data_IF_633341691174
#
_entry.id   IF_633341691174
#
_cell.length_a   1.000
_cell.length_b   1.000
_cell.length_c   1.000
_cell.angle_alpha   90.00
_cell.angle_beta   90.00
_cell.angle_gamma   90.00
#
_symmetry.space_group_name_H-M   'P 1'
#
loop_
_entity.id
_entity.type
_entity.pdbx_description
1 polymer ?
#
# COMPACT_ATOMS: atom_id res chain seq x y z
N UNK A 1 30.07 6.24 13.67
CA UNK A 1 28.79 6.71 13.56
C UNK A 1 28.11 7.75 12.40
N UNK A 2 27.85 7.66 11.37
CA UNK A 2 27.74 8.12 10.54
C UNK A 2 26.63 9.32 11.22
N UNK A 3 27.12 10.63 11.15
CA UNK A 3 25.77 11.37 11.33
C UNK A 3 24.93 12.15 10.42
N UNK A 4 23.61 11.43 10.40
CA UNK A 4 23.16 11.89 9.03
C UNK A 4 22.57 13.30 9.35
N UNK A 5 22.29 14.21 8.16
CA UNK A 5 21.76 15.49 8.84
C UNK A 5 20.90 15.87 7.72
N UNK A 6 19.69 15.98 8.28
CA UNK A 6 18.94 16.78 7.40
C UNK A 6 18.92 17.88 6.86
N UNK A 7 19.01 18.90 5.78
CA UNK A 7 19.38 19.73 5.14
C UNK A 7 18.28 21.11 4.70
N UNK A 8 17.61 21.90 5.29
CA UNK A 8 16.82 22.76 4.85
C UNK A 8 16.57 23.36 3.36
N UNK A 9 15.77 23.19 2.98
CA UNK A 9 15.75 23.80 1.35
C UNK A 9 16.22 25.15 1.20
N UNK A 10 15.71 26.01 2.35
CA UNK A 10 17.00 27.50 2.32
C UNK A 10 18.03 27.62 1.91
N UNK A 11 18.88 26.34 2.29
CA UNK A 11 20.78 26.00 2.63
C UNK A 11 20.66 25.72 0.60
N UNK A 12 19.68 24.63 0.02
CA UNK A 12 19.92 24.35 -1.44
C UNK A 12 20.07 26.13 -1.90
N UNK A 13 18.75 26.70 -2.09
CA UNK A 13 18.72 28.12 -2.67
C UNK A 13 20.47 28.86 -2.12
N UNK A 14 20.72 28.77 -1.06
CA UNK A 14 22.06 29.62 -0.65
C UNK A 14 23.31 29.19 -1.67
N UNK A 15 23.60 27.98 -1.59
CA UNK A 15 24.37 26.96 -2.04
C UNK A 15 24.28 27.01 -3.92
N UNK A 16 23.13 27.74 -3.93
CA UNK A 16 23.02 28.09 -5.65
C UNK A 16 23.36 29.52 -5.65
N UNK A 17 23.24 30.46 -4.95
CA UNK A 17 23.56 31.56 -5.22
C UNK A 17 24.99 32.23 -4.92
N UNK A 18 25.54 30.42 -3.69
CA UNK A 18 27.17 30.87 -4.01
C UNK A 18 27.81 30.56 -4.76
N UNK A 19 27.34 29.18 -5.87
CA UNK A 19 27.68 28.97 -6.76
C UNK A 19 28.12 29.95 -7.83
N UNK A 20 26.90 30.78 -8.41
CA UNK A 20 26.88 32.19 -8.84
C UNK A 20 28.09 33.22 -8.49
N UNK A 21 28.55 33.04 -6.86
CA UNK A 21 29.04 34.15 -6.51
C UNK A 21 30.64 33.32 -7.10
N UNK A 22 30.77 32.26 -6.95
CA UNK A 22 32.29 31.39 -7.30
C UNK A 22 32.72 31.06 -5.98
N UNK A 23 31.78 30.82 -4.67
CA UNK A 23 31.93 30.54 -3.79
C UNK A 23 31.66 28.92 -3.36
N UNK A 24 32.64 28.26 -4.11
CA UNK A 24 32.98 26.87 -3.64
C UNK A 24 33.14 25.98 -2.51
N UNK A 25 33.36 26.62 -1.29
CA UNK A 25 33.32 25.76 -0.34
C UNK A 25 32.70 26.44 0.72
N UNK A 26 31.96 25.62 1.56
CA UNK A 26 31.23 25.43 2.53
C UNK A 26 31.70 25.24 3.84
N UNK A 27 31.16 25.89 4.95
CA UNK A 27 31.75 25.54 6.72
C UNK A 27 29.97 25.62 6.85
N UNK A 28 30.22 23.93 7.82
CA UNK A 28 28.55 23.88 8.32
C UNK A 28 29.23 23.30 9.47
N UNK A 29 28.14 23.61 10.58
CA UNK A 29 27.81 22.74 11.76
C UNK A 29 27.39 21.25 11.95
N UNK A 30 28.57 20.68 11.99
CA UNK A 30 28.41 19.13 11.87
C UNK A 30 27.98 18.68 13.54
N UNK A 31 28.19 19.21 14.68
CA UNK A 31 27.25 19.57 15.97
C UNK A 31 25.81 18.64 16.01
N UNK A 32 25.01 19.87 14.86
CA UNK A 32 23.83 19.76 14.78
C UNK A 32 23.06 19.02 14.27
N UNK A 33 22.23 18.17 14.38
CA UNK A 33 21.73 17.19 13.78
C UNK A 33 20.76 17.82 12.89
N UNK A 34 20.41 18.90 12.71
CA UNK A 34 19.30 19.67 11.44
C UNK A 34 20.22 21.29 10.86
N UNK A 35 20.99 20.94 9.52
CA UNK A 35 21.59 22.08 9.09
C UNK A 35 20.27 22.90 8.57
N UNK A 36 20.57 24.17 9.06
CA UNK A 36 19.45 25.59 8.95
C UNK A 36 20.39 26.63 8.53
N UNK A 37 20.11 27.63 6.97
CA UNK A 37 20.85 28.22 6.62
C UNK A 37 21.80 29.33 7.59
N UNK A 38 21.66 29.35 9.42
CA UNK A 38 22.46 29.91 10.00
C UNK A 38 23.48 29.16 10.08
N UNK A 39 23.42 27.92 10.40
CA UNK A 39 24.73 26.90 10.63
C UNK A 39 25.41 27.21 9.26
N UNK A 40 25.19 27.77 8.27
CA UNK A 40 25.95 27.28 6.94
C UNK A 40 26.72 29.05 6.58
N UNK A 41 28.00 28.87 5.91
CA UNK A 41 29.05 29.90 5.84
C UNK A 41 29.72 29.29 4.10
N UNK A 42 29.79 30.34 3.05
CA UNK A 42 30.45 29.57 1.88
C UNK A 42 31.22 30.67 1.54
N UNK A 43 32.37 30.47 1.06
CA UNK A 43 33.64 31.19 0.94
C UNK A 43 33.91 30.35 -0.71
N UNK A 44 34.99 31.32 -0.81
CA UNK A 44 35.87 31.19 -2.42
C UNK A 44 37.06 30.34 -2.14
N UNK A 45 37.59 30.17 -0.77
CA UNK A 45 39.32 29.70 -1.02
C UNK A 45 38.66 28.87 -0.01
N UNK A 46 39.87 27.58 0.29
CA UNK A 46 39.83 26.41 0.98
C UNK A 46 40.02 27.19 2.31
N UNK A 47 41.14 28.27 2.22
CA UNK A 47 41.92 28.70 3.31
C UNK A 47 40.76 29.13 4.21
N UNK A 48 40.37 30.57 3.81
CA UNK A 48 39.16 30.95 4.28
C UNK A 48 38.27 30.32 5.44
N UNK A 49 37.51 29.38 4.41
CA UNK A 49 36.38 28.30 4.93
C UNK A 49 37.36 27.00 6.09
N UNK A 50 38.60 26.94 6.27
CA UNK A 50 39.38 25.79 7.29
C UNK A 50 39.50 27.08 8.66
N UNK A 51 40.20 28.15 8.33
CA UNK A 51 40.34 29.36 9.01
C UNK A 51 39.09 29.79 10.17
N UNK A 52 38.09 29.92 9.58
CA UNK A 52 36.85 29.90 9.95
C UNK A 52 36.33 29.08 10.87
N UNK A 53 36.27 27.55 10.10
CA UNK A 53 35.76 26.27 11.10
C UNK A 53 37.09 25.98 12.39
N UNK A 54 38.23 26.16 12.00
CA UNK A 54 39.65 26.60 13.11
C UNK A 54 38.87 27.26 14.50
N UNK A 55 38.47 28.72 13.76
CA UNK A 55 38.46 29.77 14.36
C UNK A 55 37.18 29.50 15.30
N UNK A 56 36.21 28.82 15.01
CA UNK A 56 34.44 28.80 15.52
C UNK A 56 34.45 27.59 16.02
N UNK A 57 35.91 26.41 16.54
CA UNK A 57 35.55 25.14 16.96
C UNK A 57 35.09 25.73 18.58
N UNK A 58 34.21 24.85 19.45
CA UNK A 58 34.05 24.95 20.55
C UNK A 58 33.65 23.59 21.47
N UNK A 59 33.44 23.78 22.53
CA UNK A 59 32.99 22.69 22.92
C UNK A 59 31.86 22.12 22.52
N UNK A 60 30.72 22.54 22.22
CA UNK A 60 29.63 22.54 21.43
C UNK A 60 29.86 22.63 19.97
N UNK A 61 30.04 23.32 19.55
CA UNK A 61 30.14 23.41 18.12
C UNK A 61 31.18 22.98 17.35
N UNK A 62 31.11 22.14 16.22
CA UNK A 62 31.78 21.66 15.15
C UNK A 62 32.21 21.79 14.15
N UNK A 63 32.24 22.82 13.22
CA UNK A 63 32.47 22.75 11.62
C UNK A 63 33.19 22.23 11.05
N UNK A 64 32.55 21.90 10.16
CA UNK A 64 33.35 20.83 8.92
C UNK A 64 33.50 21.62 7.53
N UNK A 65 34.25 21.32 6.85
CA UNK A 65 34.59 22.18 5.95
C UNK A 65 34.74 21.12 4.58
N UNK A 66 33.19 21.58 3.38
CA UNK A 66 33.38 20.93 2.25
C UNK A 66 33.30 21.79 0.64
N UNK A 67 33.95 20.85 0.06
CA UNK A 67 33.91 21.80 -1.21
C UNK A 67 32.76 21.30 -1.87
N UNK A 68 32.04 22.02 -3.18
CA UNK A 68 30.97 21.41 -3.84
C UNK A 68 31.38 22.76 -5.21
N UNK A 69 30.89 21.63 -6.46
CA UNK A 69 30.71 22.22 -7.56
C UNK A 69 29.41 22.35 -8.18
N UNK A 70 28.40 21.27 -7.48
CA UNK A 70 26.91 21.90 -7.76
C UNK A 70 26.11 21.52 -6.00
N UNK A 71 25.24 21.63 -6.08
CA UNK A 71 23.86 20.91 -5.25
C UNK A 71 24.15 19.49 -4.64
N UNK A 72 24.49 19.14 -6.00
CA UNK A 72 24.55 17.12 -6.29
C UNK A 72 25.74 16.91 -5.17
N UNK A 73 26.43 17.82 -5.28
CA UNK A 73 27.75 17.26 -4.36
C UNK A 73 27.82 17.42 -2.97
N UNK A 74 27.01 18.55 -2.74
CA UNK A 74 26.47 18.76 -1.33
C UNK A 74 25.46 17.60 -0.42
N UNK A 75 24.43 16.67 -1.46
CA UNK A 75 23.45 15.83 -1.20
C UNK A 75 24.36 14.85 -0.84
N UNK A 76 25.46 14.59 -1.81
CA UNK A 76 26.40 13.29 -2.03
C UNK A 76 27.00 13.33 -0.73
N UNK A 77 28.10 14.25 -0.22
CA UNK A 77 29.03 14.63 0.91
C UNK A 77 28.54 14.54 2.42
N UNK A 78 27.08 15.07 2.42
CA UNK A 78 26.36 14.77 3.81
C UNK A 78 25.54 13.98 3.62
N UNK A 79 25.34 13.01 4.36
CA UNK A 79 24.97 11.99 4.21
C UNK A 79 23.21 11.78 4.74
N UNK A 80 22.17 11.84 4.40
CA UNK A 80 20.97 12.11 4.67
C UNK A 80 20.15 10.90 4.45
N UNK A 81 19.98 10.09 5.62
CA UNK A 81 18.38 8.79 4.84
C UNK A 81 19.42 7.51 4.36
N UNK A 82 20.76 7.59 4.28
CA UNK A 82 21.83 6.29 4.51
C UNK A 82 21.43 5.30 4.76
N UNK A 83 20.89 5.48 6.19
CA UNK A 83 20.21 4.01 7.14
C UNK A 83 18.94 3.57 6.41
N UNK A 84 18.00 4.41 5.32
CA UNK A 84 16.76 4.17 5.40
C UNK A 84 17.41 2.94 3.69
N UNK A 85 18.31 3.77 3.14
CA UNK A 85 18.87 3.55 1.84
C UNK A 85 19.22 1.90 2.56
N UNK A 86 20.08 1.60 3.05
CA UNK A 86 21.06 0.50 3.61
C UNK A 86 19.79 -0.62 3.88
N UNK A 87 18.15 -0.09 4.60
CA UNK A 87 17.65 -1.00 4.79
C UNK A 87 16.74 -1.39 3.34
N UNK A 88 16.52 -0.33 2.69
CA UNK A 88 16.32 -1.17 1.19
C UNK A 88 17.25 -1.91 0.63
N UNK A 89 18.64 -1.66 0.63
CA UNK A 89 19.63 -2.37 0.33
C UNK A 89 19.73 -3.98 0.57
N UNK A 90 19.36 -3.99 1.66
CA UNK A 90 19.62 -5.28 2.42
C UNK A 90 18.22 -6.08 2.34
N UNK A 91 17.32 -5.67 1.77
CA UNK A 91 16.08 -6.27 1.50
C UNK A 91 15.60 -5.86 0.30
N UNK A 92 14.99 -6.60 -0.71
CA UNK A 92 14.23 -5.87 -1.93
C UNK A 92 12.73 -5.76 -1.33
N UNK A 93 12.06 -6.68 -0.62
CA UNK A 93 11.07 -6.37 -0.10
C UNK A 93 10.71 -5.94 1.35
N UNK A 94 11.37 -5.07 1.83
CA UNK A 94 11.29 -4.41 2.78
C UNK A 94 10.57 -2.71 2.16
N UNK A 95 10.80 -2.76 0.87
CA UNK A 95 9.62 -2.06 0.31
C UNK A 95 8.74 -2.49 -0.02
N UNK A 96 7.57 -2.15 0.92
CA UNK A 96 6.02 -2.60 0.60
C UNK A 96 5.46 -2.66 -0.56
N UNK A 97 5.62 -1.22 -1.12
CA UNK A 97 5.33 -1.04 -2.32
C UNK A 97 5.95 -1.71 -3.93
N UNK A 98 6.95 -2.66 -3.96
CA UNK A 98 7.17 -3.49 -4.63
C UNK A 98 7.73 -5.13 -4.30
N UNK A 99 6.81 -5.51 -3.39
CA UNK A 99 6.96 -6.79 -3.03
C UNK A 99 6.22 -7.68 -4.14
N UNK A 100 6.55 -8.67 -4.61
CA UNK A 100 5.76 -9.41 -5.60
C UNK A 100 4.84 -10.15 -5.11
N UNK A 101 4.52 -10.46 -3.74
CA UNK A 101 4.43 -11.63 -2.60
C UNK A 101 2.94 -11.14 -2.31
N UNK A 102 2.34 -9.95 -2.00
CA UNK A 102 1.41 -8.80 -1.18
C UNK A 102 2.02 -8.49 -0.16
N UNK A 103 1.77 -7.76 0.61
CA UNK A 103 2.12 -6.59 1.82
C UNK A 103 0.91 -7.27 3.00
N UNK A 104 1.31 -6.76 3.82
CA UNK A 104 0.18 -7.24 5.20
C UNK A 104 -0.66 -6.13 4.98
N UNK A 105 -0.91 -4.66 4.20
CA UNK A 105 -2.10 -3.74 4.24
C UNK A 105 -2.57 -4.10 3.06
N UNK A 106 -2.11 -5.40 1.63
CA UNK A 106 -2.66 -5.95 0.64
C UNK A 106 -3.59 -6.85 1.37
N UNK A 107 -3.19 -8.42 1.80
CA UNK A 107 -3.43 -9.07 2.83
C UNK A 107 -4.79 -8.37 3.63
N UNK A 108 -4.64 -7.20 4.64
CA UNK A 108 -5.90 -6.36 5.36
C UNK A 108 -6.97 -6.31 4.76
N UNK A 109 -6.53 -5.69 2.90
CA UNK A 109 -7.42 -4.96 2.22
C UNK A 109 -8.56 -6.35 1.70
N UNK A 110 -7.61 -7.58 1.58
CA UNK A 110 -8.39 -8.71 0.69
C UNK A 110 -9.29 -8.97 2.05
N UNK A 111 -8.86 -9.29 3.36
CA UNK A 111 -9.34 -9.80 4.36
C UNK A 111 -11.19 -9.30 4.76
N UNK A 112 -10.52 -7.44 4.45
CA UNK A 112 -11.59 -6.52 4.51
C UNK A 112 -13.12 -6.73 3.68
N UNK A 113 -12.32 -6.65 2.26
CA UNK A 113 -13.52 -6.57 1.18
C UNK A 113 -13.88 -8.19 1.20
N UNK A 114 -13.57 -8.94 1.00
CA UNK A 114 -13.76 -10.50 1.48
C UNK A 114 -14.98 -10.87 2.74
N UNK A 115 -14.50 -9.99 3.64
CA UNK A 115 -15.47 -10.03 5.09
C UNK A 115 -16.81 -8.96 5.05
N UNK A 116 -16.86 -8.11 3.91
CA UNK A 116 -17.21 -7.26 3.56
C UNK A 116 -18.73 -7.69 2.82
N UNK A 117 -18.12 -8.55 1.59
CA UNK A 117 -18.87 -9.31 0.57
C UNK A 117 -19.41 -10.73 1.15
N UNK A 118 -19.17 -11.48 1.84
CA UNK A 118 -19.39 -12.48 3.07
C UNK A 118 -20.55 -12.02 3.51
N UNK A 119 -20.66 -10.98 4.30
CA UNK A 119 -21.67 -10.08 5.17
C UNK A 119 -22.85 -9.89 4.47
N UNK A 120 -22.35 -8.89 3.07
CA UNK A 120 -23.63 -8.90 2.12
C UNK A 120 -24.39 -10.01 1.63
N UNK A 121 -23.77 -11.32 1.21
CA UNK A 121 -24.22 -12.54 0.66
C UNK A 121 -25.04 -13.12 1.95
N UNK A 122 -24.87 -13.28 3.48
CA UNK A 122 -25.06 -13.51 4.16
C UNK A 122 -26.35 -12.79 4.64
N UNK A 123 -26.86 -11.87 4.20
CA UNK A 123 -27.78 -10.68 4.54
C UNK A 123 -28.47 -10.74 3.49
N UNK A 124 -28.16 -11.18 2.39
CA UNK A 124 -29.20 -11.71 1.23
C UNK A 124 -29.64 -12.97 1.22
N UNK A 125 -28.97 -13.62 1.43
CA UNK A 125 -29.32 -15.10 2.12
C UNK A 125 -30.60 -15.16 3.64
N UNK A 126 -31.88 -14.98 3.16
CA UNK A 126 -31.94 -15.03 4.22
C UNK A 126 -32.53 -17.07 4.50
N UNK A 127 -31.85 -17.42 5.83
CA UNK A 127 -31.54 -18.89 6.11
C UNK A 127 -32.87 -19.11 6.92
N UNK A 128 -33.55 -18.04 7.49
CA UNK A 128 -34.55 -18.48 8.59
C UNK A 128 -36.08 -18.62 7.90
N UNK A 129 -36.18 -17.76 7.20
CA UNK A 129 -37.90 -17.90 6.57
C UNK A 129 -37.55 -18.18 4.73
N UNK A 130 -38.27 -18.71 4.56
CA UNK A 130 -39.16 -19.07 3.14
C UNK A 130 -39.75 -18.19 2.71
N UNK A 131 -39.62 -17.26 1.79
CA UNK A 131 -40.23 -16.65 0.99
C UNK A 131 -40.44 -16.81 -0.52
N UNK A 132 -41.37 -15.84 -1.14
CA UNK A 132 -41.96 -16.07 -2.47
C UNK A 132 -40.78 -15.94 -3.82
N UNK A 133 -39.56 -15.57 -3.05
CA UNK A 133 -38.68 -15.23 -3.59
C UNK A 133 -37.56 -16.72 -4.03
N UNK A 134 -37.58 -17.39 -2.78
CA UNK A 134 -37.42 -18.97 -2.63
C UNK A 134 -37.75 -19.90 -4.03
N UNK A 135 -39.50 -19.76 -3.47
CA UNK A 135 -39.87 -20.16 -4.29
C UNK A 135 -39.55 -20.09 -5.76
N UNK A 136 -39.38 -19.02 -6.34
CA UNK A 136 -39.58 -18.42 -7.70
C UNK A 136 -38.04 -18.82 -8.01
N UNK A 137 -36.85 -18.47 -7.46
CA UNK A 137 -35.78 -19.37 -7.81
C UNK A 137 -35.52 -21.10 -7.66
N UNK A 138 -36.12 -21.90 -7.19
CA UNK A 138 -36.10 -23.29 -7.13
C UNK A 138 -36.98 -23.60 -8.59
N UNK A 139 -37.74 -22.94 -9.29
CA UNK A 139 -38.63 -22.94 -10.17
C UNK A 139 -38.09 -22.84 -11.26
N UNK A 140 -37.18 -21.68 -11.59
CA UNK A 140 -36.14 -20.82 -12.54
C UNK A 140 -35.30 -22.09 -12.83
N UNK A 141 -34.70 -22.49 -11.63
CA UNK A 141 -33.86 -24.13 -11.40
C UNK A 141 -34.31 -25.08 -12.60
N UNK A 142 -35.50 -25.62 -11.98
CA UNK A 142 -35.95 -26.84 -12.50
C UNK A 142 -36.18 -26.56 -13.87
N UNK A 143 -36.98 -25.12 -14.64
CA UNK A 143 -37.31 -24.85 -15.99
C UNK A 143 -35.57 -24.72 -16.84
N UNK A 144 -34.51 -24.51 -16.07
CA UNK A 144 -33.03 -24.05 -16.62
C UNK A 144 -32.38 -25.83 -16.79
N UNK A 145 -32.52 -26.46 -15.75
CA UNK A 145 -32.54 -27.69 -15.93
C UNK A 145 -32.87 -29.22 -16.64
N UNK A 146 -33.87 -28.38 -17.54
CA UNK A 146 -34.94 -29.10 -18.71
C UNK A 146 -35.74 -29.91 -18.18
N UNK A 147 -36.14 -29.79 -16.87
CA UNK A 147 -37.31 -30.35 -16.80
C UNK A 147 -38.83 -29.88 -17.28
N UNK A 148 -38.37 -28.17 -17.49
CA UNK A 148 -39.85 -27.28 -17.57
C UNK A 148 -40.39 -27.40 -16.46
N UNK A 149 -42.23 -26.72 -16.65
CA UNK A 149 -42.89 -26.06 -16.01
C UNK A 149 -43.65 -27.45 -15.38
N UNK A 150 -43.41 -28.65 -15.56
CA UNK A 150 -44.50 -29.77 -15.10
C UNK A 150 -44.13 -29.93 -13.75
N UNK A 151 -43.30 -29.30 -13.10
CA UNK A 151 -42.93 -30.14 -11.90
C UNK A 151 -43.36 -28.94 -10.76
N UNK A 152 -43.77 -28.27 -10.83
CA UNK A 152 -43.94 -26.62 -9.99
C UNK A 152 -44.97 -26.65 -9.05
N UNK A 153 -46.17 -27.40 -9.86
CA UNK A 153 -47.13 -28.33 -9.25
C UNK A 153 -46.61 -29.08 -7.31
N UNK A 154 -46.02 -30.43 -7.61
CA UNK A 154 -45.48 -31.08 -6.72
C UNK A 154 -44.33 -30.37 -6.15
N UNK A 155 -43.81 -29.51 -6.49
CA UNK A 155 -42.51 -28.32 -5.79
C UNK A 155 -43.56 -27.49 -4.79
N UNK A 156 -44.93 -26.95 -5.34
CA UNK A 156 -45.34 -25.89 -4.28
C UNK A 156 -45.84 -26.72 -3.62
N UNK A 157 -46.55 -27.97 -3.53
CA UNK A 157 -47.50 -28.84 -2.57
C UNK A 157 -46.20 -29.19 -1.80
N UNK A 158 -45.44 -29.65 -1.83
CA UNK A 158 -44.34 -30.41 -1.04
C UNK A 158 -43.78 -29.27 -0.05
N UNK A 159 -43.34 -27.93 -0.66
CA UNK A 159 -42.84 -26.80 -0.09
C UNK A 159 -44.31 -26.83 1.07
N UNK A 160 -45.04 -26.64 0.45
CA UNK A 160 -46.57 -26.17 1.65
C UNK A 160 -46.98 -27.21 2.22
N UNK A 161 -46.09 -28.63 2.14
CA UNK A 161 -46.37 -29.73 3.15
C UNK A 161 -45.03 -29.66 4.35
N UNK A 162 -44.07 -28.46 4.63
CA UNK A 162 -43.45 -28.06 5.35
C UNK A 162 -42.15 -29.71 5.61
N UNK A 163 -42.15 -30.02 4.28
CA UNK A 163 -41.27 -31.28 4.95
C UNK A 163 -39.52 -31.10 4.86
N UNK A 164 -38.48 -31.42 6.10
CA UNK A 164 -37.76 -31.19 5.92
C UNK A 164 -36.52 -31.63 4.51
N UNK A 165 -37.09 -32.78 4.13
CA UNK A 165 -36.58 -33.11 2.68
C UNK A 165 -37.73 -33.68 1.81
N UNK A 166 -37.90 -34.31 0.55
CA UNK A 166 -38.89 -33.85 -0.32
C UNK A 166 -37.92 -34.33 -1.66
N UNK A 167 -38.28 -35.42 -2.41
CA UNK A 167 -38.02 -35.86 -3.70
C UNK A 167 -39.36 -35.25 -4.59
N UNK A 168 -38.76 -35.24 -6.28
CA UNK A 168 -39.73 -34.74 -7.30
C UNK A 168 -39.88 -35.44 -8.48
N UNK A 169 -40.90 -36.18 -8.42
CA UNK A 169 -40.57 -37.26 -9.45
C UNK A 169 -40.90 -36.55 -11.12
N UNK A 170 -40.31 -36.95 -11.87
CA UNK A 170 -40.05 -36.75 -13.64
C UNK A 170 -40.20 -37.95 -14.31
N UNK A 171 -41.53 -38.22 -14.68
CA UNK A 171 -42.14 -38.84 -15.34
C UNK A 171 -42.58 -38.45 -16.74
N UNK A 172 -41.49 -38.55 -17.98
CA UNK A 172 -41.81 -38.24 -19.40
C UNK A 172 -42.10 -39.08 -20.21
N UNK A 173 -43.11 -39.62 -20.82
CA UNK A 173 -43.44 -40.65 -21.71
C UNK A 173 -43.13 -40.17 -23.24
N UNK A 174 -41.69 -40.49 -23.66
CA UNK A 174 -41.15 -40.17 -24.89
C UNK A 174 -40.95 -41.45 -25.66
N UNK A 175 -41.98 -41.45 -26.99
CA UNK A 175 -42.35 -43.27 -27.45
C UNK A 175 -42.93 -44.23 -27.07
N UNK A 176 -44.34 -43.98 -26.07
CA UNK A 176 -44.86 -45.10 -25.57
C UNK A 176 -44.58 -46.06 -24.91
N UNK A 177 -43.72 -45.82 -23.80
CA UNK A 177 -42.51 -46.55 -23.41
C UNK A 177 -42.46 -45.81 -21.94
N UNK A 178 -42.89 -45.74 -20.60
CA UNK A 178 -42.90 -45.37 -19.92
C UNK A 178 -40.83 -45.12 -19.01
N UNK A 179 -40.54 -44.32 -18.96
CA UNK A 179 -39.23 -43.79 -18.28
C UNK A 179 -39.48 -42.99 -16.88
N UNK A 180 -38.47 -44.13 -15.89
CA UNK A 180 -38.71 -43.35 -14.62
C UNK A 180 -37.41 -43.36 -14.06
N UNK A 181 -37.14 -41.98 -13.57
CA UNK A 181 -35.87 -41.94 -13.47
C UNK A 181 -35.69 -41.34 -12.21
#
# INVERSE_FOLDING_TARGET
MTTEHPIADEVLDLVSIALAKGENYMAYNNSLYFIDKADVHFFRTKEEAVDFAESNLSDRDRFSVLHFNSVKDILNQIPYGDQHQRQLNIDPDANGLYNKDGNDFTDALIDHFESQQLSLFNKQLKTDVMNNENLQYLKDNIKYMGFGENMYRELERNLGEGKAEFQLHFAAEINKKPFEA
#
